data_IF_758902337197
#
_entry.id   IF_758902337197
#
_cell.length_a   1.000
_cell.length_b   1.000
_cell.length_c   1.000
_cell.angle_alpha   90.00
_cell.angle_beta   90.00
_cell.angle_gamma   90.00
#
_symmetry.space_group_name_H-M   'P 1'
#
loop_
_entity.id
_entity.type
_entity.pdbx_description
1 polymer ?
#
# COMPACT_ATOMS: atom_id res chain seq x y z
N UNK A 1 0.46 -20.75 21.74
CA UNK A 1 -0.18 -19.80 21.33
C UNK A 1 0.04 -18.71 20.91
N UNK A 2 1.95 -18.30 21.44
CA UNK A 2 2.88 -17.36 20.70
C UNK A 2 2.95 -17.61 19.07
N UNK A 3 3.19 -18.56 18.93
CA UNK A 3 3.44 -18.95 17.32
C UNK A 3 2.04 -18.51 16.48
N UNK A 4 1.32 -18.96 17.29
CA UNK A 4 0.05 -18.69 16.26
C UNK A 4 -0.03 -16.96 16.34
N UNK A 5 0.15 -16.34 17.17
CA UNK A 5 0.29 -14.50 17.33
C UNK A 5 1.06 -14.06 16.34
N UNK A 6 2.20 -15.10 16.36
CA UNK A 6 3.57 -14.57 15.26
C UNK A 6 3.22 -14.41 13.71
N UNK A 7 2.56 -15.71 13.52
CA UNK A 7 2.10 -15.80 12.14
C UNK A 7 1.15 -14.84 11.74
N UNK A 8 0.24 -14.28 12.92
CA UNK A 8 -0.68 -13.16 12.60
C UNK A 8 -0.25 -12.58 11.95
N UNK A 9 0.79 -11.79 13.16
CA UNK A 9 1.61 -10.58 12.87
C UNK A 9 2.35 -10.49 12.07
N UNK A 10 2.89 -11.43 11.32
CA UNK A 10 3.57 -11.53 9.96
C UNK A 10 2.83 -11.47 8.78
N UNK A 11 1.58 -12.09 8.74
CA UNK A 11 0.40 -12.06 7.88
C UNK A 11 -0.07 -10.54 7.41
N UNK A 12 0.01 -9.78 8.78
CA UNK A 12 -0.99 -8.24 8.92
C UNK A 12 0.48 -7.42 7.89
N UNK A 13 1.76 -7.70 8.10
CA UNK A 13 2.98 -7.02 7.88
C UNK A 13 2.58 -7.82 6.29
N UNK A 14 2.49 -8.91 5.74
CA UNK A 14 3.27 -8.92 4.69
C UNK A 14 1.52 -8.22 3.71
N UNK A 15 0.59 -8.75 4.51
CA UNK A 15 -0.30 -8.03 3.20
C UNK A 15 -0.62 -6.47 3.02
N UNK A 16 -0.08 -5.59 4.19
CA UNK A 16 0.23 -4.64 4.01
C UNK A 16 1.42 -3.76 3.24
N UNK A 17 2.79 -5.19 2.98
CA UNK A 17 3.33 -4.33 2.41
C UNK A 17 3.04 -5.10 0.84
N UNK A 18 2.31 -6.13 -0.03
CA UNK A 18 1.63 -6.39 -1.00
C UNK A 18 0.46 -5.22 -0.92
N UNK A 19 -0.38 -4.58 -0.31
CA UNK A 19 -0.98 -4.02 -0.90
C UNK A 19 -0.81 -2.36 -1.00
N UNK A 20 0.06 -2.09 0.22
CA UNK A 20 0.50 -0.85 0.21
C UNK A 20 1.91 -0.28 -0.57
N UNK A 21 2.64 -1.67 -0.67
CA UNK A 21 3.64 -1.46 -1.84
C UNK A 21 3.53 -0.99 -2.98
N UNK A 22 2.21 -1.25 -3.90
CA UNK A 22 1.77 -0.77 -5.23
C UNK A 22 1.62 0.57 -5.20
N UNK A 23 0.93 1.08 -4.16
CA UNK A 23 0.63 2.66 -3.74
C UNK A 23 1.84 3.50 -3.79
N UNK A 24 2.94 3.32 -2.98
CA UNK A 24 3.91 3.32 -2.71
C UNK A 24 4.84 3.67 -3.59
N UNK A 25 4.99 2.08 -4.44
CA UNK A 25 5.40 2.04 -5.98
C UNK A 25 5.32 2.42 -6.94
N UNK A 26 4.21 3.16 -6.96
CA UNK A 26 3.63 4.49 -7.99
C UNK A 26 3.56 5.38 -7.57
N UNK A 27 3.82 5.63 -6.38
CA UNK A 27 3.79 7.28 -6.02
C UNK A 27 6.05 7.42 -5.95
N UNK A 28 6.73 6.74 -5.76
CA UNK A 28 8.00 6.65 -6.03
C UNK A 28 8.56 6.17 -7.68
N UNK A 29 7.71 6.33 -8.15
CA UNK A 29 8.35 5.64 -9.69
C UNK A 29 7.21 6.93 -10.81
N UNK A 30 6.22 7.96 -9.99
CA UNK A 30 5.90 8.96 -10.40
C UNK A 30 6.39 10.01 -11.70
N UNK A 31 7.82 10.59 -10.74
CA UNK A 31 8.60 11.78 -11.31
C UNK A 31 8.84 10.76 -12.83
N UNK A 32 8.88 9.40 -12.64
CA UNK A 32 10.28 8.62 -13.57
C UNK A 32 8.88 8.28 -14.93
N UNK A 33 7.57 8.07 -14.62
CA UNK A 33 6.31 7.53 -15.77
C UNK A 33 5.66 8.47 -15.95
N UNK A 34 5.14 9.28 -15.21
CA UNK A 34 4.46 10.51 -15.38
C UNK A 34 4.59 11.78 -16.38
N UNK A 35 5.08 12.05 -17.24
CA UNK A 35 5.67 13.48 -17.93
C UNK A 35 5.13 15.06 -17.84
N UNK A 36 3.18 14.77 -17.74
CA UNK A 36 2.65 15.64 -17.45
C UNK A 36 1.31 15.52 -16.99
N UNK A 37 0.55 16.25 -16.44
CA UNK A 37 -0.37 16.64 -15.45
C UNK A 37 -1.41 14.82 -15.79
N UNK A 38 -2.28 15.16 -16.76
CA UNK A 38 -2.66 13.75 -17.24
C UNK A 38 -2.38 12.29 -17.08
N UNK A 39 -1.31 12.32 -17.25
CA UNK A 39 -0.84 10.51 -16.82
C UNK A 39 -0.95 10.56 -15.06
N UNK A 40 -0.51 11.98 -14.59
CA UNK A 40 -0.36 11.72 -13.01
C UNK A 40 -1.58 11.71 -12.23
N UNK A 41 -2.80 11.98 -13.02
CA UNK A 41 -4.21 11.94 -12.22
C UNK A 41 -4.58 10.64 -12.73
N UNK A 42 -4.11 10.30 -13.92
CA UNK A 42 -4.45 8.29 -14.07
C UNK A 42 -3.56 7.45 -13.19
N UNK A 43 -2.74 8.03 -12.50
CA UNK A 43 -2.40 7.15 -11.23
C UNK A 43 -2.45 7.23 -10.32
N UNK A 44 -3.09 8.85 -9.65
CA UNK A 44 -3.74 8.94 -8.49
C UNK A 44 -5.11 8.45 -8.77
N UNK A 45 -6.03 8.72 -9.83
CA UNK A 45 -7.29 7.66 -10.18
C UNK A 45 -7.30 6.04 -9.90
N UNK A 46 -5.83 5.48 -10.42
CA UNK A 46 -5.75 4.29 -10.11
C UNK A 46 -5.70 3.91 -8.26
N UNK A 47 -5.19 4.53 -7.39
CA UNK A 47 -4.87 4.54 -6.13
C UNK A 47 -5.94 4.82 -5.42
N UNK A 48 -6.28 5.45 -5.42
CA UNK A 48 -7.64 6.57 -4.96
C UNK A 48 -8.58 5.55 -4.09
N UNK A 49 -9.31 4.72 -4.70
CA UNK A 49 -10.26 3.71 -4.44
C UNK A 49 -9.63 2.80 -3.53
N UNK A 50 -8.02 2.53 -3.27
CA UNK A 50 -7.68 1.76 -2.73
C UNK A 50 -6.45 2.07 -1.57
N UNK A 51 -5.77 2.83 -1.89
CA UNK A 51 -5.26 3.82 -0.74
C UNK A 51 -5.44 3.58 1.09
N UNK A 52 -6.76 4.15 1.53
CA UNK A 52 -7.61 4.04 2.27
C UNK A 52 -7.85 3.08 2.87
N UNK A 53 -7.85 1.76 2.65
CA UNK A 53 -8.43 0.66 2.47
C UNK A 53 -7.05 -0.05 2.81
N UNK A 54 -6.28 0.24 2.45
CA UNK A 54 -4.65 -0.16 2.50
C UNK A 54 -3.97 -0.14 3.84
N UNK A 55 -4.18 1.33 4.18
CA UNK A 55 -3.58 1.80 5.57
C UNK A 55 -3.82 1.16 7.01
N UNK A 56 -5.23 0.52 6.59
CA UNK A 56 -5.93 -0.18 7.65
C UNK A 56 -5.16 -1.14 8.35
N UNK A 57 -4.60 -1.76 7.45
CA UNK A 57 -3.67 -3.07 7.74
C UNK A 57 -1.99 -2.77 8.44
N UNK A 58 -1.48 -1.32 8.16
CA UNK A 58 -0.74 -0.48 8.94
C UNK A 58 -1.57 -0.28 10.36
N UNK A 59 -2.11 0.46 10.27
CA UNK A 59 -2.91 0.38 11.95
C UNK A 59 -2.36 -0.46 12.53
N UNK A 60 -3.68 -1.96 12.01
CA UNK A 60 -3.69 -2.99 12.28
C UNK A 60 -2.34 -3.93 12.91
N UNK A 61 -1.17 -3.83 12.05
CA UNK A 61 -0.32 -4.33 12.56
C UNK A 61 0.97 -3.71 13.38
N UNK A 62 0.28 -2.06 13.59
CA UNK A 62 1.07 -1.19 13.99
C UNK A 62 0.60 -0.96 15.90
N UNK A 63 -0.99 -1.57 15.85
CA UNK A 63 -1.56 -1.49 17.16
C UNK A 63 -1.15 -1.39 18.52
#
# INVERSE_FOLDING_TARGET
MATVWFILWMLLWAVYFILDGFDLGMGTLMPFIASNDYERRVIYNAQGPYWDGNEVWLITAGG
#
